data_IF_369916445739
#
_entry.id   IF_369916445739
#
_cell.length_a   1.000
_cell.length_b   1.000
_cell.length_c   1.000
_cell.angle_alpha   90.00
_cell.angle_beta   90.00
_cell.angle_gamma   90.00
#
_symmetry.space_group_name_H-M   'P 1'
#
loop_
_entity.id
_entity.type
_entity.pdbx_description
1 polymer ?
#
# COMPACT_ATOMS: atom_id res chain seq x y z
N UNK A 1 -9.94 -31.61 1.98
CA UNK A 1 -10.32 -30.51 1.62
C UNK A 1 -10.32 -30.28 3.10
N UNK A 2 -8.98 -28.71 3.54
CA UNK A 2 -9.17 -28.06 4.67
C UNK A 2 -8.79 -27.29 5.02
N UNK A 3 -9.11 -26.41 3.58
CA UNK A 3 -8.26 -25.21 3.10
C UNK A 3 -8.96 -23.75 3.86
N UNK A 4 -10.22 -24.10 4.40
CA UNK A 4 -11.23 -23.11 4.11
C UNK A 4 -11.75 -22.70 5.58
N UNK A 5 -10.84 -23.43 6.83
CA UNK A 5 -11.28 -23.08 7.98
C UNK A 5 -10.15 -21.97 8.78
N UNK A 6 -8.72 -21.88 8.00
CA UNK A 6 -8.23 -20.66 8.83
C UNK A 6 -8.42 -19.41 8.41
N UNK A 7 -9.23 -19.24 7.15
CA UNK A 7 -9.37 -18.15 6.93
C UNK A 7 -10.53 -17.29 7.48
N UNK A 8 -11.24 -17.55 8.20
CA UNK A 8 -12.63 -17.12 9.21
C UNK A 8 -11.81 -16.43 10.20
N UNK A 9 -11.03 -16.64 10.93
CA UNK A 9 -10.49 -16.00 12.13
C UNK A 9 -9.89 -14.48 11.55
N UNK A 10 -9.03 -14.69 10.70
CA UNK A 10 -8.03 -13.88 9.82
C UNK A 10 -8.95 -13.05 9.58
N UNK A 11 -10.11 -13.17 8.75
CA UNK A 11 -10.93 -12.12 8.14
C UNK A 11 -11.79 -11.82 9.54
N UNK A 12 -12.72 -11.86 10.39
CA UNK A 12 -13.09 -11.81 11.84
C UNK A 12 -12.66 -10.54 12.36
N UNK A 13 -10.90 -10.66 12.54
CA UNK A 13 -10.06 -9.64 13.05
C UNK A 13 -9.97 -8.55 12.05
N UNK A 14 -9.87 -9.01 10.86
CA UNK A 14 -9.96 -8.49 10.04
C UNK A 14 -11.25 -7.03 10.17
N UNK A 15 -11.91 -7.35 10.25
CA UNK A 15 -13.39 -6.51 9.94
C UNK A 15 -13.63 -6.08 11.29
N UNK A 16 -13.37 -6.34 12.28
CA UNK A 16 -13.40 -5.60 13.89
C UNK A 16 -12.10 -4.93 13.82
N UNK A 17 -10.92 -5.03 13.35
CA UNK A 17 -9.93 -3.32 13.30
C UNK A 17 -10.21 -2.79 12.17
N UNK A 18 -11.16 -2.65 11.37
CA UNK A 18 -11.75 -1.80 10.35
C UNK A 18 -12.31 -0.27 11.23
N UNK A 19 -12.37 -0.67 11.76
CA UNK A 19 -13.03 0.34 12.94
C UNK A 19 -12.04 1.24 13.64
N UNK A 20 -10.81 0.71 13.52
CA UNK A 20 -9.94 1.70 14.45
C UNK A 20 -8.55 1.80 14.17
N UNK A 21 -8.83 2.77 12.88
CA UNK A 21 -7.45 3.57 12.47
C UNK A 21 -6.25 3.32 11.10
N UNK A 22 -6.71 2.38 10.16
CA UNK A 22 -6.36 2.32 9.00
C UNK A 22 -6.35 3.84 7.95
N UNK A 23 -7.34 4.97 8.30
CA UNK A 23 -7.38 6.32 7.99
C UNK A 23 -6.62 7.15 7.94
N UNK A 24 -5.42 7.06 9.29
CA UNK A 24 -5.00 8.62 9.06
C UNK A 24 -3.83 8.46 8.51
N UNK A 25 -2.87 7.65 8.65
CA UNK A 25 -1.11 7.60 7.84
C UNK A 25 -1.05 8.95 7.14
N UNK A 26 -1.10 8.29 5.62
CA UNK A 26 -1.28 9.41 4.19
C UNK A 26 -1.81 10.61 4.73
N UNK A 27 -3.82 10.38 4.83
CA UNK A 27 -4.32 11.20 4.85
C UNK A 27 -4.04 12.52 5.83
N UNK A 28 -3.56 12.22 6.82
CA UNK A 28 -3.30 13.41 7.93
C UNK A 28 -1.95 13.70 7.36
N UNK A 29 -0.99 12.64 7.09
CA UNK A 29 0.77 13.36 6.43
C UNK A 29 0.01 14.40 5.52
N UNK A 30 -1.01 14.60 4.25
CA UNK A 30 -1.18 15.18 3.70
C UNK A 30 -2.06 16.09 4.36
N UNK A 31 -2.45 16.51 5.55
CA UNK A 31 -2.95 17.56 6.06
C UNK A 31 -2.86 18.63 7.05
N UNK A 32 -1.23 17.48 7.57
CA UNK A 32 -0.01 18.05 8.51
C UNK A 32 0.96 18.55 8.05
N UNK A 33 1.08 18.14 6.58
CA UNK A 33 1.89 19.33 6.25
C UNK A 33 1.45 20.93 6.63
N UNK A 34 2.54 21.52 7.42
CA UNK A 34 2.40 22.60 7.83
C UNK A 34 2.73 23.83 6.99
N UNK A 35 1.22 24.34 6.02
CA UNK A 35 1.55 25.64 5.21
C UNK A 35 1.68 26.87 6.23
N UNK A 36 1.29 26.99 7.49
CA UNK A 36 0.98 28.12 7.89
C UNK A 36 1.68 29.08 8.54
N UNK A 37 3.33 28.86 8.01
CA UNK A 37 4.08 30.02 7.54
C UNK A 37 5.37 30.10 6.88
N UNK A 38 4.41 29.93 5.16
CA UNK A 38 4.47 29.97 4.31
C UNK A 38 4.20 31.04 3.14
N UNK A 39 5.40 31.70 3.09
CA UNK A 39 4.95 32.84 1.95
C UNK A 39 5.05 31.85 0.86
N UNK A 40 3.43 31.95 -0.08
CA UNK A 40 2.73 31.24 -0.71
C UNK A 40 3.03 31.83 -2.26
N UNK A 41 4.02 32.33 -2.41
CA UNK A 41 4.57 32.99 -3.69
C UNK A 41 6.12 32.25 -3.69
N UNK A 42 6.83 31.38 -2.59
CA UNK A 42 7.98 30.87 -2.68
C UNK A 42 7.94 29.48 -1.98
N UNK A 43 6.88 29.18 -1.92
CA UNK A 43 6.46 27.31 -2.28
C UNK A 43 7.39 26.99 -2.76
N UNK A 44 8.87 26.02 -3.16
CA UNK A 44 9.24 25.21 -4.17
C UNK A 44 8.27 24.66 -5.06
N UNK A 45 8.03 24.92 -6.21
CA UNK A 45 6.83 24.44 -6.77
C UNK A 45 6.85 22.74 -6.99
N UNK A 46 8.40 22.20 -6.61
CA UNK A 46 8.19 20.48 -6.33
C UNK A 46 7.03 20.34 -5.29
N UNK A 47 7.12 20.53 -4.30
CA UNK A 47 6.40 20.31 -3.00
C UNK A 47 4.42 20.29 -3.05
N UNK A 48 4.32 21.47 -3.53
CA UNK A 48 2.89 21.76 -4.07
C UNK A 48 2.60 21.05 -5.38
N UNK A 49 3.59 20.43 -6.51
CA UNK A 49 3.10 19.39 -7.28
C UNK A 49 2.83 18.41 -6.89
N UNK A 50 4.00 17.49 -5.83
CA UNK A 50 4.05 16.45 -5.47
C UNK A 50 2.94 16.20 -4.46
N UNK A 51 1.84 17.50 -3.55
CA UNK A 51 0.69 17.65 -3.56
C UNK A 51 -0.11 16.84 -4.42
N UNK A 52 -0.23 17.58 -5.37
CA UNK A 52 -1.50 17.35 -6.53
C UNK A 52 -1.11 16.27 -6.99
N UNK A 53 -0.25 15.82 -7.56
CA UNK A 53 0.08 14.26 -7.68
C UNK A 53 -0.11 13.36 -6.83
N UNK A 54 -0.15 13.15 -5.84
CA UNK A 54 -0.75 12.30 -4.65
C UNK A 54 -2.05 11.95 -4.91
N UNK A 55 -2.90 13.78 -4.69
CA UNK A 55 -4.36 13.82 -5.03
C UNK A 55 -4.28 13.32 -6.20
N UNK A 56 -3.96 13.25 -6.90
CA UNK A 56 -4.13 12.85 -8.78
C UNK A 56 -4.27 11.28 -8.86
N UNK A 57 -2.94 11.11 -8.29
CA UNK A 57 -3.02 9.24 -8.52
C UNK A 57 -4.10 8.31 -8.25
N UNK A 58 -3.72 7.42 -9.26
CA UNK A 58 -4.86 6.07 -8.84
C UNK A 58 -4.44 5.49 -7.62
N UNK A 59 -5.58 5.16 -7.56
CA UNK A 59 -6.21 4.55 -5.97
C UNK A 59 -5.39 3.68 -5.63
N UNK A 60 -5.00 2.63 -6.60
CA UNK A 60 -3.68 1.74 -6.21
C UNK A 60 -2.67 2.13 -5.78
N UNK A 61 -2.14 3.32 -6.37
CA UNK A 61 -1.20 3.86 -6.44
C UNK A 61 -0.63 4.84 -4.70
N UNK A 62 -2.14 5.27 -4.69
CA UNK A 62 -2.23 5.86 -3.36
C UNK A 62 -2.07 4.95 -1.93
N UNK A 63 -2.86 3.80 -2.22
CA UNK A 63 -2.81 2.59 -1.42
C UNK A 63 -1.23 2.07 -1.42
N UNK A 64 -0.23 2.00 -2.31
CA UNK A 64 0.95 1.27 -2.31
C UNK A 64 1.72 2.60 -1.27
N UNK A 65 1.73 3.71 -2.13
CA UNK A 65 2.53 4.94 -0.78
C UNK A 65 1.92 5.08 0.41
N UNK A 66 0.65 4.73 1.03
CA UNK A 66 0.54 4.67 2.18
C UNK A 66 1.16 3.21 2.92
N UNK A 67 1.22 2.38 2.30
CA UNK A 67 2.45 0.70 3.05
C UNK A 67 3.32 1.54 2.39
N UNK A 68 4.29 2.12 1.55
CA UNK A 68 5.25 2.21 1.96
C UNK A 68 5.92 3.16 3.14
N UNK A 69 4.73 4.30 3.30
CA UNK A 69 4.91 5.33 5.18
C UNK A 69 4.61 4.26 5.69
N UNK A 70 3.92 3.59 5.57
CA UNK A 70 3.91 2.69 7.44
C UNK A 70 5.18 1.21 7.55
N UNK A 71 5.60 1.18 6.36
CA UNK A 71 6.57 0.64 6.60
C UNK A 71 6.06 -1.08 6.41
N UNK A 72 5.17 -1.39 6.31
CA UNK A 72 4.21 -3.14 6.24
C UNK A 72 3.52 -2.65 5.15
N UNK A 73 3.18 -3.94 4.28
CA UNK A 73 2.25 -4.40 3.72
C UNK A 73 1.01 -4.73 4.12
N UNK A 74 0.66 -5.36 5.15
CA UNK A 74 -0.37 -5.53 6.01
C UNK A 74 -0.80 -4.13 6.64
N UNK A 75 -2.21 -3.97 7.01
CA UNK A 75 -2.35 -2.65 8.00
C UNK A 75 -2.21 -3.38 9.65
N UNK A 76 -1.73 -4.48 9.81
CA UNK A 76 -1.90 -5.31 11.43
C UNK A 76 -0.18 -5.61 11.55
N UNK A 77 0.39 -5.08 9.99
CA UNK A 77 1.99 -5.84 9.96
C UNK A 77 2.64 -4.94 10.80
N UNK A 78 3.86 -5.49 12.11
CA UNK A 78 4.38 -4.37 12.46
C UNK A 78 5.85 -4.55 12.05
N UNK A 79 5.81 -4.92 10.46
CA UNK A 79 7.39 -5.00 9.88
C UNK A 79 6.81 -4.94 8.04
N UNK A 80 8.09 -4.69 7.60
CA UNK A 80 7.72 -5.29 6.30
C UNK A 80 8.78 -6.86 5.92
N UNK A 81 7.15 -7.50 5.28
CA UNK A 81 6.89 -8.92 5.06
C UNK A 81 7.60 -8.62 3.52
N UNK A 82 8.67 -9.57 3.37
CA UNK A 82 9.28 -9.85 2.05
C UNK A 82 8.15 -11.11 1.11
N UNK A 83 7.24 -11.73 1.69
CA UNK A 83 6.86 -12.65 1.20
C UNK A 83 5.43 -12.68 1.86
N UNK A 84 4.10 -12.13 1.23
CA UNK A 84 3.10 -12.35 1.75
C UNK A 84 2.25 -13.21 0.27
N UNK A 85 1.24 -13.88 0.86
CA UNK A 85 0.02 -14.36 -0.47
C UNK A 85 -0.57 -13.27 -1.15
N UNK A 86 -0.59 -13.79 -1.97
CA UNK A 86 -1.36 -12.25 -3.28
C UNK A 86 -2.30 -12.50 -2.93
N UNK A 87 -3.38 -13.49 -2.03
CA UNK A 87 -5.03 -13.15 -2.05
C UNK A 87 -5.37 -11.80 -0.59
N UNK A 88 -4.15 -12.04 -0.31
CA UNK A 88 -4.46 -11.17 1.27
C UNK A 88 -3.80 -10.16 0.67
N UNK A 89 -2.83 -9.69 -0.03
CA UNK A 89 -2.29 -8.20 -1.26
C UNK A 89 -3.69 -7.73 -1.67
N UNK A 90 -4.60 -8.48 -2.27
CA UNK A 90 -5.43 -8.25 -3.26
C UNK A 90 -6.89 -7.64 -1.81
N UNK A 91 -7.06 -8.50 -1.24
CA UNK A 91 -7.91 -8.07 -0.11
C UNK A 91 -7.83 -6.58 0.83
N UNK A 92 -6.13 -7.09 1.01
CA UNK A 92 -6.24 -5.91 1.85
C UNK A 92 -6.51 -4.72 0.91
N UNK A 93 -5.94 -4.23 -0.39
CA UNK A 93 -6.23 -3.10 -1.27
C UNK A 93 -7.61 -3.02 -1.49
N UNK A 94 -8.67 -3.59 -1.27
CA UNK A 94 -9.81 -3.47 -1.62
C UNK A 94 -10.41 -3.54 -0.93
N UNK A 95 -10.33 -3.64 0.70
CA UNK A 95 -10.82 -2.63 1.91
C UNK A 95 -10.08 -1.51 1.69
N UNK A 96 -8.90 -1.30 1.85
CA UNK A 96 -8.24 0.05 2.08
C UNK A 96 -9.29 1.51 0.65
N UNK A 97 -9.46 0.52 -0.44
CA UNK A 97 -10.25 1.05 -1.56
C UNK A 97 -11.88 1.22 -1.13
N UNK A 98 -12.68 0.44 -0.53
CA UNK A 98 -13.52 0.47 0.03
C UNK A 98 -14.23 1.53 1.09
N UNK A 99 -13.28 1.66 2.13
CA UNK A 99 -12.96 2.62 3.16
C UNK A 99 -12.67 4.37 2.90
N UNK A 100 -11.80 4.75 1.70
CA UNK A 100 -11.86 5.65 0.94
C UNK A 100 -13.26 6.00 0.06
N UNK A 101 -13.94 5.23 0.18
CA UNK A 101 -15.33 5.13 -0.63
C UNK A 101 -15.68 4.46 -1.96
N UNK A 102 -14.14 4.48 -2.30
CA UNK A 102 -14.08 4.20 -3.50
C UNK A 102 -15.16 2.63 -3.91
N UNK A 103 -16.28 3.44 -4.91
CA UNK A 103 -17.17 2.12 -5.74
C UNK A 103 -16.40 1.03 -6.36
N UNK A 104 -15.28 1.23 -7.01
CA UNK A 104 -14.23 0.69 -7.76
C UNK A 104 -13.78 -0.32 -7.20
N UNK A 105 -14.03 -1.48 -7.84
CA UNK A 105 -13.51 -2.81 -7.43
C UNK A 105 -12.56 -3.68 -8.77
N UNK A 106 -11.03 -3.14 -8.48
CA UNK A 106 -10.14 -3.89 -9.60
C UNK A 106 -10.03 -4.91 -9.58
N UNK A 107 -9.99 -5.97 -11.00
CA UNK A 107 -9.72 -6.81 -11.15
C UNK A 107 -8.16 -7.83 -10.68
N UNK A 108 -8.24 -8.62 -10.38
CA UNK A 108 -6.87 -9.63 -9.70
C UNK A 108 -5.87 -9.10 -10.74
N UNK A 109 -5.85 -9.14 -11.95
CA UNK A 109 -5.34 -8.52 -13.09
C UNK A 109 -4.53 -7.18 -12.99
N UNK A 110 -5.62 -6.31 -13.00
CA UNK A 110 -5.30 -5.27 -13.21
C UNK A 110 -4.33 -4.58 -11.80
N UNK A 111 -4.99 -5.17 -10.56
CA UNK A 111 -4.13 -5.23 -9.56
C UNK A 111 -2.21 -5.52 -9.64
N UNK A 112 -2.33 -6.55 -10.21
CA UNK A 112 -0.89 -7.33 -10.67
C UNK A 112 -0.61 -6.27 -11.68
N UNK A 113 -1.08 -6.23 -12.42
CA UNK A 113 -0.15 -5.05 -13.61
C UNK A 113 0.21 -4.33 -12.86
N UNK A 114 -0.59 -3.30 -12.41
CA UNK A 114 0.21 -2.27 -11.62
C UNK A 114 1.18 -2.25 -10.45
N UNK A 115 0.89 -3.20 -9.99
CA UNK A 115 2.32 -3.65 -8.70
C UNK A 115 3.14 -3.76 -9.23
N UNK A 116 3.29 -4.58 -10.18
CA UNK A 116 4.43 -5.27 -11.00
C UNK A 116 5.36 -3.66 -11.78
N UNK A 117 4.01 -2.66 -11.93
CA UNK A 117 4.40 -1.56 -12.23
C UNK A 117 5.34 -0.69 -11.33
N UNK A 118 4.68 -0.54 -10.48
CA UNK A 118 5.26 0.54 -9.04
C UNK A 118 6.40 -0.36 -8.51
N UNK A 119 6.91 -2.10 -8.23
CA UNK A 119 7.85 -2.46 -7.49
C UNK A 119 8.27 -3.28 -8.23
N UNK A 120 9.52 -3.05 -9.00
CA UNK A 120 10.48 -3.16 -9.52
C UNK A 120 11.28 -4.41 -9.08
N UNK A 121 11.20 -5.81 -9.27
CA UNK A 121 11.71 -7.08 -8.81
C UNK A 121 10.55 -7.59 -7.93
N UNK A 122 9.33 -6.69 -7.49
CA UNK A 122 8.49 -7.97 -7.29
C UNK A 122 8.54 -9.55 -8.29
N UNK A 123 8.38 -10.10 -7.14
CA UNK A 123 7.96 -11.83 -8.23
C UNK A 123 6.81 -12.62 -7.26
N UNK A 124 6.45 -13.06 -8.85
CA UNK A 124 4.99 -13.89 -7.99
C UNK A 124 5.34 -15.59 -8.31
N UNK A 125 5.46 -16.28 -7.03
CA UNK A 125 5.48 -17.91 -6.89
C UNK A 125 4.60 -18.27 -6.14
N UNK A 126 4.45 -19.95 -6.38
CA UNK A 126 3.93 -21.09 -5.76
C UNK A 126 4.75 -21.59 -5.05
N UNK A 127 5.50 -21.79 -3.77
CA UNK A 127 6.20 -22.84 -3.32
C UNK A 127 5.26 -23.91 -2.59
N UNK A 128 5.72 -24.85 -2.79
CA UNK A 128 5.18 -26.05 -1.73
C UNK A 128 5.21 -25.94 -0.51
N UNK A 129 4.35 -25.67 0.26
CA UNK A 129 4.08 -25.84 1.53
C UNK A 129 4.17 -27.01 2.00
N UNK A 130 4.12 -27.67 3.61
CA UNK A 130 2.95 -28.71 4.15
C UNK A 130 2.24 -28.56 4.51
N UNK A 131 1.27 -27.09 4.34
CA UNK A 131 -0.11 -26.96 4.64
C UNK A 131 -0.54 -26.77 2.65
N UNK A 132 0.37 -26.56 1.64
CA UNK A 132 -0.36 -26.68 0.41
C UNK A 132 -0.05 -25.81 -0.41
N UNK A 133 0.20 -25.08 -2.19
CA UNK A 133 0.51 -24.51 -2.69
C UNK A 133 -0.26 -23.09 -2.70
N UNK A 134 0.13 -22.20 -2.24
CA UNK A 134 -0.38 -21.31 -2.50
C UNK A 134 0.45 -20.48 -3.20
N UNK A 135 -0.20 -18.93 -4.14
CA UNK A 135 0.43 -17.86 -4.64
C UNK A 135 1.21 -16.86 -3.97
N UNK A 136 1.99 -16.23 -3.53
CA UNK A 136 2.54 -15.47 -2.83
C UNK A 136 3.22 -14.45 -3.67
N UNK A 137 3.50 -13.26 -2.79
CA UNK A 137 3.94 -12.16 -3.56
C UNK A 137 5.65 -12.07 -3.12
N UNK A 138 6.34 -11.54 -3.78
CA UNK A 138 7.99 -11.94 -2.80
C UNK A 138 8.32 -10.43 -3.48
N UNK A 139 8.46 -9.14 -2.41
CA UNK A 139 8.73 -8.04 -2.48
C UNK A 139 10.07 -7.87 -2.71
N UNK A 140 10.91 -6.91 -2.66
CA UNK A 140 12.56 -6.44 -2.84
C UNK A 140 12.15 -5.53 -0.96
N UNK A 141 13.45 -5.54 -0.30
CA UNK A 141 13.86 -4.73 0.71
C UNK A 141 12.65 -3.39 0.42
N UNK A 142 12.05 -3.10 1.70
CA UNK A 142 11.39 -1.55 2.00
C UNK A 142 11.77 -0.70 1.70
N UNK A 143 13.54 -0.29 1.79
CA UNK A 143 14.18 0.70 1.01
C UNK A 143 14.40 0.77 -0.21
N UNK A 144 14.46 -1.06 -0.82
CA UNK A 144 14.46 -0.91 -2.37
C UNK A 144 13.09 -0.51 -2.75
N UNK A 145 11.95 -0.61 -2.29
CA UNK A 145 10.42 -0.47 -2.49
C UNK A 145 10.17 1.71 -2.73
N UNK A 146 11.07 1.97 -1.53
CA UNK A 146 10.38 3.24 -1.38
C UNK A 146 11.22 4.37 -2.35
N UNK A 147 12.69 3.70 -3.13
CA UNK A 147 13.40 4.42 -3.79
C UNK A 147 13.03 4.32 -5.07
N UNK A 148 12.20 3.24 -5.46
CA UNK A 148 11.73 2.17 -6.54
C UNK A 148 10.37 3.34 -6.96
N UNK A 149 9.60 3.93 -5.61
CA UNK A 149 8.47 4.93 -5.54
C UNK A 149 9.18 6.32 -5.91
N UNK A 150 9.79 6.59 -5.59
CA UNK A 150 10.51 7.78 -5.80
C UNK A 150 10.85 8.78 -7.11
N UNK A 151 11.26 7.34 -7.65
CA UNK A 151 12.25 7.39 -9.32
C UNK A 151 10.37 7.15 -10.43
N UNK A 152 9.19 6.27 -9.27
CA UNK A 152 8.60 6.34 -10.71
C UNK A 152 7.39 7.38 -10.60
N UNK A 153 7.42 8.11 -9.05
CA UNK A 153 6.58 9.45 -9.03
C UNK A 153 7.26 10.83 -9.05
N UNK A 154 8.77 10.56 -9.55
CA UNK A 154 9.12 11.78 -9.84
C UNK A 154 9.24 12.79 -8.63
N UNK A 155 9.68 12.11 -7.17
CA UNK A 155 9.36 12.64 -6.17
C UNK A 155 10.60 12.34 -4.98
N UNK A 156 10.87 13.45 -4.26
CA UNK A 156 11.27 12.74 -3.43
C UNK A 156 10.44 13.10 -1.85
N UNK A 157 10.40 11.66 -1.38
CA UNK A 157 9.20 11.33 -0.65
C UNK A 157 10.23 11.46 0.76
N UNK A 158 9.77 12.06 1.69
CA UNK A 158 10.44 12.23 3.09
C UNK A 158 9.93 10.91 3.81
N UNK A 159 10.85 9.51 3.47
CA UNK A 159 10.49 8.89 4.19
C UNK A 159 10.69 8.48 5.51
N UNK A 160 9.90 8.18 6.25
CA UNK A 160 9.53 8.02 8.10
C UNK A 160 10.80 7.02 8.26
N UNK A 161 11.74 7.05 9.03
CA UNK A 161 12.52 6.33 10.01
C UNK A 161 12.21 5.42 10.58
#
# INVERSE_FOLDING_TARGET
SNARLQDRPYFQALTEQMENGGRAALLDHLMNVDLSGIDLGKLPRTQATTNQKIQSAPPIQKWWLDRLMAGSILVDGSKWEESVATRIVFEELRLYLKDLGYRYRPADAEIGMILHKLVPGLEKRRPASPQGREQRYYFPTLTQCRSAYDRFSDSENDWVS
#
